data_IF_056440921392
#
_entry.id   IF_056440921392
#
_cell.length_a   1.000
_cell.length_b   1.000
_cell.length_c   1.000
_cell.angle_alpha   90.00
_cell.angle_beta   90.00
_cell.angle_gamma   90.00
#
_symmetry.space_group_name_H-M   'P 1'
#
loop_
_entity.id
_entity.type
_entity.pdbx_description
1 polymer ?
#
# COMPACT_ATOMS: atom_id res chain seq x y z
N UNK A 1 -15.80 -10.95 8.19
CA UNK A 1 -13.97 -10.77 8.77
C UNK A 1 -13.00 -10.70 7.04
N UNK A 2 -13.53 -11.59 6.32
CA UNK A 2 -13.15 -11.30 4.44
C UNK A 2 -13.38 -9.83 3.93
N UNK A 3 -14.83 -9.34 4.35
CA UNK A 3 -15.11 -8.28 4.00
C UNK A 3 -14.50 -6.85 4.20
N UNK A 4 -13.75 -6.46 5.75
CA UNK A 4 -12.82 -5.69 6.18
C UNK A 4 -11.24 -5.63 5.11
N UNK A 5 -10.61 -6.76 5.40
CA UNK A 5 -9.23 -7.05 5.12
C UNK A 5 -10.02 -6.59 3.51
N UNK A 6 -10.83 -7.17 2.34
CA UNK A 6 -11.05 -7.00 0.89
C UNK A 6 -11.35 -5.00 0.95
N UNK A 7 -12.15 -4.81 1.64
CA UNK A 7 -11.87 -3.20 2.14
C UNK A 7 -10.69 -2.52 2.23
N UNK A 8 -10.21 -2.95 2.99
CA UNK A 8 -8.49 -2.15 3.57
C UNK A 8 -7.57 -2.70 2.36
N UNK A 9 -7.67 -3.55 1.65
CA UNK A 9 -7.02 -3.23 0.05
C UNK A 9 -7.94 -2.90 -0.97
N UNK A 10 -9.07 -2.68 -1.01
CA UNK A 10 -9.50 -1.84 -1.99
C UNK A 10 -8.85 -0.09 -1.82
N UNK A 11 -8.89 0.01 -0.24
CA UNK A 11 -8.25 1.65 -0.30
C UNK A 11 -6.91 1.65 -0.56
N UNK A 12 -6.50 0.89 0.12
CA UNK A 12 -4.61 0.79 -0.47
C UNK A 12 -4.80 0.98 -1.51
N UNK A 13 -5.50 0.48 -2.61
CA UNK A 13 -5.17 0.49 -4.01
C UNK A 13 -5.16 1.69 -4.27
N UNK A 14 -6.53 2.92 -3.73
CA UNK A 14 -7.00 3.94 -4.31
C UNK A 14 -5.86 4.83 -3.56
N UNK A 15 -5.56 4.34 -2.58
CA UNK A 15 -4.02 5.74 -1.90
C UNK A 15 -3.23 5.34 -3.35
N UNK A 16 -2.48 4.29 -3.39
CA UNK A 16 -1.25 3.92 -4.40
C UNK A 16 -1.12 4.81 -5.54
N UNK A 17 -2.68 4.56 -6.41
CA UNK A 17 -2.94 5.25 -7.68
C UNK A 17 -2.84 6.93 -6.82
N UNK A 18 -3.92 7.20 -6.43
CA UNK A 18 -3.46 8.93 -5.90
C UNK A 18 -2.20 9.64 -5.42
N UNK A 19 -1.87 8.73 -4.91
CA UNK A 19 -0.24 9.01 -3.94
C UNK A 19 0.30 9.01 -5.77
N UNK A 20 0.31 8.20 -6.21
CA UNK A 20 1.04 8.05 -7.77
C UNK A 20 0.79 9.12 -8.51
N UNK A 21 -0.85 9.50 -8.91
CA UNK A 21 -1.37 10.86 -9.83
C UNK A 21 -0.49 12.24 -9.12
N UNK A 22 -0.56 12.33 -8.15
CA UNK A 22 -0.27 12.94 -7.39
C UNK A 22 0.86 13.64 -7.00
N UNK A 23 2.14 12.73 -7.43
CA UNK A 23 3.16 12.68 -7.32
C UNK A 23 4.25 12.39 -6.01
N UNK A 24 3.17 11.89 -5.27
CA UNK A 24 3.53 11.59 -3.74
C UNK A 24 5.04 10.69 -3.54
N UNK A 25 5.92 10.55 -3.62
CA UNK A 25 6.98 9.24 -2.64
C UNK A 25 6.13 8.03 -2.48
N UNK A 26 6.38 7.00 -3.03
CA UNK A 26 6.06 5.88 -2.68
C UNK A 26 5.91 5.62 -1.34
N UNK A 27 7.19 5.79 -0.52
CA UNK A 27 6.93 5.97 0.65
C UNK A 27 6.02 6.51 1.92
N UNK A 28 6.16 7.16 1.19
CA UNK A 28 4.55 8.24 2.12
C UNK A 28 3.26 7.34 2.25
N UNK A 29 2.42 6.90 0.70
CA UNK A 29 1.19 6.55 0.61
C UNK A 29 1.87 5.11 1.12
N UNK A 30 2.61 4.31 0.99
CA UNK A 30 3.35 3.01 2.11
C UNK A 30 2.54 2.99 3.59
N UNK A 31 3.75 4.05 4.11
CA UNK A 31 3.36 4.82 5.41
C UNK A 31 1.38 5.07 5.93
N UNK A 32 0.98 5.54 5.00
CA UNK A 32 -0.40 5.87 5.12
C UNK A 32 -1.14 4.59 5.19
N UNK A 33 -0.74 3.52 4.39
CA UNK A 33 -1.58 2.63 4.53
C UNK A 33 -1.28 1.49 5.86
N UNK A 34 -0.23 1.42 6.26
CA UNK A 34 0.37 0.81 7.40
C UNK A 34 -0.49 1.34 8.32
N UNK A 35 -0.62 2.96 8.74
CA UNK A 35 -1.28 3.43 9.70
C UNK A 35 -2.95 3.34 9.35
N UNK A 36 -3.30 3.15 8.53
CA UNK A 36 -4.86 2.74 8.38
C UNK A 36 -5.27 1.34 8.63
N UNK A 37 -3.87 0.59 8.37
CA UNK A 37 -4.31 -1.12 8.75
C UNK A 37 -4.78 -0.69 10.45
N UNK A 38 -3.41 0.04 10.95
CA UNK A 38 -3.52 -0.23 12.47
C UNK A 38 -4.66 0.18 13.10
N UNK A 39 -4.93 1.43 12.40
CA UNK A 39 -6.22 2.19 12.71
C UNK A 39 -7.23 1.07 12.70
N UNK A 40 -7.45 0.33 11.88
CA UNK A 40 -8.80 -0.76 11.28
C UNK A 40 -8.42 -1.98 12.51
N UNK A 41 -7.22 -1.83 13.14
CA UNK A 41 -7.21 -3.12 14.44
C UNK A 41 -6.64 -4.25 13.69
N UNK A 42 -5.85 -4.09 12.42
CA UNK A 42 -5.77 -4.97 11.44
C UNK A 42 -4.17 -5.26 11.36
N UNK A 43 -3.35 -6.56 11.06
CA UNK A 43 -2.53 -6.78 11.62
C UNK A 43 -1.45 -6.15 10.16
N UNK A 44 -0.41 -5.37 9.98
CA UNK A 44 0.23 -4.84 8.97
C UNK A 44 1.49 -5.48 8.48
N UNK A 45 0.75 -6.20 7.28
CA UNK A 45 1.68 -7.37 6.64
C UNK A 45 3.61 -6.64 6.44
N UNK A 46 4.48 -7.93 6.27
CA UNK A 46 5.48 -6.97 5.86
C UNK A 46 5.84 -6.84 4.32
N UNK A 47 5.02 -7.30 3.87
CA UNK A 47 5.14 -7.02 2.32
C UNK A 47 3.45 -6.33 2.05
N UNK A 48 3.75 -4.83 2.01
CA UNK A 48 2.13 -3.97 1.96
C UNK A 48 1.90 -4.47 0.46
N UNK A 49 2.98 -4.18 -0.64
CA UNK A 49 2.44 -4.45 -1.67
C UNK A 49 2.01 -5.31 -2.40
N UNK A 50 2.52 -6.86 -1.85
CA UNK A 50 2.08 -7.97 -2.50
C UNK A 50 0.14 -8.29 -1.78
N UNK A 51 0.28 -7.59 -0.34
CA UNK A 51 -0.61 -7.55 -0.05
C UNK A 51 -1.69 -6.93 -0.68
N UNK A 52 -1.37 -6.12 -1.04
CA UNK A 52 -2.72 -5.29 -2.07
C UNK A 52 -2.71 -5.54 -3.85
N UNK A 53 -1.82 -5.85 -4.13
CA UNK A 53 -1.98 -6.07 -5.25
C UNK A 53 -2.08 -7.54 -5.09
N UNK A 54 -2.33 -8.26 -4.15
CA UNK A 54 -2.42 -10.16 -4.16
C UNK A 54 -1.77 -10.65 -5.06
N UNK A 55 -0.15 -10.31 -4.44
CA UNK A 55 1.05 -11.02 -4.81
C UNK A 55 1.96 -10.70 -6.19
N UNK A 56 1.17 -9.64 -6.88
CA UNK A 56 1.14 -9.27 -8.67
C UNK A 56 2.60 -8.45 -8.57
N UNK A 57 2.57 -7.66 -7.05
CA UNK A 57 4.19 -6.29 -6.75
C UNK A 57 4.42 -6.62 -5.65
N UNK A 58 5.89 -6.78 -5.23
CA UNK A 58 6.34 -7.00 -3.55
C UNK A 58 6.66 -5.79 -3.48
N UNK A 59 7.22 -5.02 -2.39
CA UNK A 59 8.20 -4.47 -2.03
C UNK A 59 9.47 -4.41 -2.58
N UNK A 60 9.72 -6.07 -2.30
CA UNK A 60 11.27 -6.24 -3.00
C UNK A 60 11.52 -6.21 -4.32
N UNK A 61 10.27 -5.69 -5.25
CA UNK A 61 11.06 -5.12 -6.16
C UNK A 61 11.22 -3.42 -5.91
N UNK A 62 10.37 -3.42 -5.40
CA UNK A 62 10.88 -1.22 -5.37
C UNK A 62 12.45 -1.33 -5.08
N UNK A 63 12.79 -0.26 -6.27
CA UNK A 63 14.29 0.08 -6.14
C UNK A 63 14.96 1.26 -5.73
N UNK A 64 13.26 2.26 -5.87
CA UNK A 64 13.45 3.96 -5.24
C UNK A 64 11.96 4.45 -5.10
N UNK A 65 12.43 4.25 -2.88
CA UNK A 65 11.13 4.61 -2.36
C UNK A 65 10.37 5.97 -2.72
N UNK A 66 11.86 6.67 -3.13
CA UNK A 66 11.33 8.28 -3.28
C UNK A 66 10.50 8.54 -4.69
N UNK A 67 10.66 7.64 -5.31
CA UNK A 67 9.68 7.34 -7.00
C UNK A 67 8.14 7.31 -6.60
N UNK A 68 7.23 7.79 -6.85
CA UNK A 68 5.91 7.35 -6.91
C UNK A 68 5.69 6.01 -6.98
N UNK A 69 6.23 5.55 -8.76
CA UNK A 69 5.87 3.96 -8.80
C UNK A 69 7.26 3.50 -8.36
N UNK A 70 7.70 3.50 -7.56
CA UNK A 70 8.56 2.76 -6.98
C UNK A 70 10.11 2.54 -7.20
N UNK A 71 10.41 2.63 -9.13
CA UNK A 71 11.54 2.37 -9.84
C UNK A 71 11.15 1.61 -11.08
#
# INVERSE_FOLDING_TARGET
MNDRIEHVRYEARQMLAEGRDLGFPLALTYLAIQLMMRKEGLPVPRDILAFTFEGKISDAQVTNWQSPVGG
#
